data_IF_916830408067
#
_entry.id   IF_916830408067
#
_cell.length_a   1.000
_cell.length_b   1.000
_cell.length_c   1.000
_cell.angle_alpha   90.00
_cell.angle_beta   90.00
_cell.angle_gamma   90.00
#
_symmetry.space_group_name_H-M   'P 1'
#
loop_
_entity.id
_entity.type
_entity.pdbx_description
1 polymer ?
#
# COMPACT_ATOMS: atom_id res chain seq x y z
N UNK A 1 20.11 -5.61 -5.89
CA UNK A 1 18.73 -5.74 -5.28
C UNK A 1 17.88 -4.69 -6.47
N UNK A 2 16.79 -5.42 -7.03
CA UNK A 2 15.82 -4.76 -7.63
C UNK A 2 14.77 -3.57 -6.94
N UNK A 3 15.26 -2.52 -7.51
CA UNK A 3 14.60 -0.88 -6.72
C UNK A 3 13.24 -1.38 -6.53
N UNK A 4 12.18 -1.96 -7.90
CA UNK A 4 10.98 -1.79 -8.12
C UNK A 4 10.60 -2.60 -7.10
N UNK A 5 11.14 -4.08 -6.58
CA UNK A 5 10.68 -4.53 -5.64
C UNK A 5 10.82 -3.83 -4.05
N UNK A 6 11.39 -3.01 -3.73
CA UNK A 6 11.94 -2.73 -2.73
C UNK A 6 10.73 -1.33 -2.19
N UNK A 7 10.67 -0.58 -3.19
CA UNK A 7 9.50 0.35 -3.31
C UNK A 7 7.92 -0.05 -3.34
N UNK A 8 8.33 -1.50 -4.19
CA UNK A 8 6.55 -1.90 -4.09
C UNK A 8 6.27 -2.22 -2.54
N UNK A 9 7.34 -2.78 -2.16
CA UNK A 9 7.05 -3.57 -0.76
C UNK A 9 6.97 -2.29 0.46
N UNK A 10 7.40 -1.10 -0.03
CA UNK A 10 7.08 -0.03 0.60
C UNK A 10 6.11 0.64 1.21
N UNK A 11 5.33 0.62 0.33
CA UNK A 11 4.14 0.79 -0.81
C UNK A 11 2.92 0.00 -0.34
N UNK A 12 2.99 -1.33 0.14
CA UNK A 12 2.44 -2.23 0.29
C UNK A 12 2.47 -2.28 2.17
N UNK A 13 3.25 -1.68 2.65
CA UNK A 13 3.70 -1.70 4.00
C UNK A 13 2.99 -0.49 4.58
N UNK A 14 3.36 0.58 4.09
CA UNK A 14 2.57 2.01 4.40
C UNK A 14 1.37 1.80 3.81
N UNK A 15 0.43 1.27 3.04
CA UNK A 15 -0.91 1.64 2.87
C UNK A 15 -1.32 0.85 4.05
N UNK A 16 -1.05 -0.60 4.18
CA UNK A 16 -1.44 -1.25 4.80
C UNK A 16 -1.11 -0.60 6.62
N UNK A 17 -0.41 -0.10 6.76
CA UNK A 17 -0.22 0.72 8.39
C UNK A 17 -0.76 2.05 8.46
N UNK A 18 -1.57 2.76 7.20
CA UNK A 18 -2.23 3.76 7.14
C UNK A 18 -3.92 3.18 7.41
N UNK A 19 -3.90 2.00 6.98
CA UNK A 19 -5.31 1.73 7.05
C UNK A 19 -5.65 0.57 8.89
N UNK A 20 -4.49 0.49 9.17
CA UNK A 20 -4.54 0.40 10.56
C UNK A 20 -4.88 1.50 11.69
N UNK A 21 -3.83 2.75 11.13
CA UNK A 21 -4.20 3.96 11.98
C UNK A 21 -5.52 4.44 12.02
N UNK A 22 -5.95 4.27 10.52
CA UNK A 22 -7.71 4.77 10.11
C UNK A 22 -8.55 3.92 11.41
N UNK A 23 -8.38 2.73 10.89
CA UNK A 23 -8.99 2.01 11.62
C UNK A 23 -9.22 2.43 13.23
N UNK A 24 -7.90 2.64 14.39
CA UNK A 24 -7.92 3.06 15.13
C UNK A 24 -8.19 4.19 15.26
N UNK A 25 -8.41 4.98 14.62
CA UNK A 25 -8.83 6.38 14.83
C UNK A 25 -10.25 6.51 14.58
N UNK A 26 -10.85 5.76 14.10
CA UNK A 26 -12.17 5.52 13.75
C UNK A 26 -12.76 5.03 15.13
N UNK A 27 -12.10 3.71 15.94
CA UNK A 27 -12.45 3.20 16.82
C UNK A 27 -12.91 4.34 18.05
N UNK A 28 -11.56 5.02 18.75
CA UNK A 28 -11.14 6.02 19.02
C UNK A 28 -11.98 7.15 19.24
N UNK A 29 -13.02 7.45 17.95
CA UNK A 29 -14.07 8.55 17.99
C UNK A 29 -13.62 9.84 17.63
N UNK A 30 -12.24 9.52 17.27
CA UNK A 30 -11.40 10.98 16.43
C UNK A 30 -11.69 11.01 15.27
N UNK A 31 -12.25 9.85 14.28
CA UNK A 31 -13.12 10.01 12.83
C UNK A 31 -14.61 10.32 13.26
N UNK A 32 -15.32 10.92 12.61
CA UNK A 32 -16.53 11.12 13.00
C UNK A 32 -17.57 10.12 11.88
N UNK A 33 -17.14 9.76 10.68
CA UNK A 33 -17.19 8.91 9.66
C UNK A 33 -16.15 8.20 9.37
N UNK A 34 -16.54 6.89 8.76
CA UNK A 34 -15.40 6.10 7.78
C UNK A 34 -14.89 6.91 6.42
N UNK A 35 -13.47 6.96 6.83
CA UNK A 35 -13.02 7.61 5.04
C UNK A 35 -12.52 7.10 4.03
N UNK A 36 -14.11 6.98 3.26
CA UNK A 36 -14.02 5.98 1.96
C UNK A 36 -12.63 6.50 1.45
N UNK A 37 -12.28 7.98 1.28
CA UNK A 37 -10.55 8.55 0.32
C UNK A 37 -9.57 6.75 0.74
N UNK A 38 -9.67 7.12 1.82
CA UNK A 38 -8.57 5.87 2.39
C UNK A 38 -8.59 4.44 1.72
N UNK A 39 -9.92 3.82 1.77
CA UNK A 39 -10.28 2.92 1.09
C UNK A 39 -9.49 2.35 -0.26
N UNK A 40 -9.66 3.91 -1.00
CA UNK A 40 -9.49 3.88 -2.39
C UNK A 40 -7.89 3.82 -2.71
N UNK A 41 -7.52 5.05 -1.66
CA UNK A 41 -5.97 5.16 -1.19
C UNK A 41 -5.26 3.79 -1.20
N UNK A 42 -5.31 3.11 -0.49
CA UNK A 42 -5.52 1.92 0.13
C UNK A 42 -4.97 0.84 -1.01
N UNK A 43 -6.37 0.48 -1.85
CA UNK A 43 -7.06 0.03 -3.05
C UNK A 43 -5.45 -0.27 -4.15
N UNK A 44 -5.60 1.58 -4.66
CA UNK A 44 -4.43 2.16 -5.34
C UNK A 44 -3.15 1.63 -4.76
N UNK A 45 -2.71 2.29 -4.15
CA UNK A 45 -1.02 2.03 -3.36
C UNK A 45 -0.96 0.27 -3.05
N UNK A 46 -2.01 -0.40 -3.01
CA UNK A 46 -2.02 -1.71 -2.79
C UNK A 46 -1.07 -2.61 -4.16
N UNK A 47 -1.59 -2.21 -5.00
CA UNK A 47 -1.96 -2.92 -6.66
C UNK A 47 -0.66 -2.23 -7.09
N UNK A 48 -0.46 -0.83 -7.00
CA UNK A 48 0.48 -0.29 -7.63
C UNK A 48 1.67 -1.01 -7.00
N UNK A 49 1.87 -1.05 -5.64
CA UNK A 49 2.93 -1.72 -5.19
C UNK A 49 3.26 -3.41 -5.90
N UNK A 50 2.32 -4.55 -6.23
CA UNK A 50 2.05 -5.29 -6.47
C UNK A 50 2.45 -5.33 -8.02
N UNK A 51 2.20 -4.19 -8.85
CA UNK A 51 2.50 -4.24 -9.90
C UNK A 51 4.03 -3.75 -10.03
N UNK A 52 4.73 -3.15 -9.41
CA UNK A 52 5.83 -2.78 -9.32
C UNK A 52 7.20 -3.99 -8.61
N UNK A 53 6.53 -5.00 -7.86
CA UNK A 53 7.27 -6.10 -7.33
C UNK A 53 6.94 -6.64 -8.49
N UNK A 54 6.12 -7.44 -9.48
CA UNK A 54 6.18 -8.45 -10.46
C UNK A 54 6.43 -7.61 -11.74
N UNK A 55 6.83 -6.21 -12.02
CA UNK A 55 7.74 -5.45 -12.61
C UNK A 55 9.06 -5.84 -12.34
N UNK A 56 9.44 -5.77 -11.60
CA UNK A 56 10.83 -5.87 -10.64
C UNK A 56 11.48 -6.93 -10.93
N UNK A 57 10.40 -8.04 -10.51
CA UNK A 57 10.29 -9.63 -11.06
C UNK A 57 10.48 -10.20 -12.33
N UNK A 58 9.96 -9.43 -13.27
CA UNK A 58 10.26 -9.85 -14.91
C UNK A 58 11.65 -8.87 -14.94
N UNK A 59 11.82 -8.21 -14.88
CA UNK A 59 12.84 -7.50 -15.48
C UNK A 59 14.25 -8.50 -14.94
N UNK A 60 14.09 -9.46 -13.50
CA UNK A 60 15.33 -9.68 -13.02
C UNK A 60 15.33 -11.48 -13.71
N UNK A 61 14.31 -11.51 -14.60
CA UNK A 61 14.31 -13.27 -15.39
C UNK A 61 15.06 -13.04 -16.79
N UNK A 62 14.62 -11.49 -17.03
CA UNK A 62 15.61 -11.34 -18.69
C UNK A 62 16.51 -10.77 -18.72
N UNK A 63 17.73 -11.08 -17.20
CA UNK A 63 19.15 -10.68 -17.58
C UNK A 63 19.70 -11.87 -16.80
#
# INVERSE_FOLDING_TARGET
MNWKIVVGALLIIGSVREMFSIIGDYNSGKLKSWPFGADIAFVLLFALGIYLIYSGRKNKKLS
#
